data_IF_050954509965
#
_entry.id   IF_050954509965
#
_cell.length_a   1.000
_cell.length_b   1.000
_cell.length_c   1.000
_cell.angle_alpha   90.00
_cell.angle_beta   90.00
_cell.angle_gamma   90.00
#
_symmetry.space_group_name_H-M   'P 1'
#
loop_
_entity.id
_entity.type
_entity.pdbx_description
1 polymer ?
#
# COMPACT_ATOMS: atom_id res chain seq x y z
N UNK A 1 3.78 -19.41 16.02
CA UNK A 1 3.51 -19.13 14.15
C UNK A 1 3.90 -20.65 13.58
N UNK A 2 2.49 -20.99 13.19
CA UNK A 2 3.07 -21.55 11.76
C UNK A 2 4.05 -21.53 10.50
N UNK A 3 4.57 -21.98 10.34
CA UNK A 3 5.52 -21.74 9.47
C UNK A 3 5.00 -21.80 7.89
N UNK A 4 4.94 -21.53 7.30
CA UNK A 4 4.45 -21.14 5.92
C UNK A 4 5.33 -21.65 4.84
N UNK A 5 6.27 -21.18 4.46
CA UNK A 5 7.23 -21.27 4.08
C UNK A 5 8.54 -20.46 4.02
N UNK A 6 9.91 -20.57 3.41
CA UNK A 6 10.49 -19.63 3.35
C UNK A 6 10.87 -18.72 2.15
N UNK A 7 11.01 -17.31 2.19
CA UNK A 7 10.70 -16.46 0.90
C UNK A 7 11.73 -16.68 0.38
N UNK A 8 11.20 -16.89 -1.34
CA UNK A 8 11.98 -16.77 -2.33
C UNK A 8 12.89 -15.42 -2.26
N UNK A 9 13.68 -15.72 -3.48
CA UNK A 9 14.76 -14.81 -3.60
C UNK A 9 14.31 -13.07 -3.70
N UNK A 10 13.02 -12.91 -4.73
CA UNK A 10 12.60 -12.09 -4.90
C UNK A 10 11.83 -11.30 -3.50
N UNK A 11 11.12 -12.56 -2.48
CA UNK A 11 10.54 -12.07 -1.08
C UNK A 11 11.67 -12.12 -0.62
N UNK A 12 12.74 -12.38 -0.19
CA UNK A 12 13.68 -12.06 0.30
C UNK A 12 14.67 -10.68 0.28
N UNK A 13 14.07 -10.15 -1.31
CA UNK A 13 14.77 -8.77 -1.73
C UNK A 13 13.92 -7.42 -0.98
N UNK A 14 12.54 -7.92 -0.97
CA UNK A 14 11.41 -7.11 -0.42
C UNK A 14 11.50 -7.22 0.83
N UNK A 15 11.64 -8.03 1.55
CA UNK A 15 11.95 -7.77 3.53
C UNK A 15 12.99 -7.02 3.72
N UNK A 16 13.83 -7.57 3.02
CA UNK A 16 15.45 -7.07 3.56
C UNK A 16 15.04 -5.53 3.20
N UNK A 17 14.62 -4.66 2.42
CA UNK A 17 14.48 -3.48 1.82
C UNK A 17 13.78 -2.60 2.66
N UNK A 18 12.16 -3.37 3.28
CA UNK A 18 11.28 -3.20 4.91
C UNK A 18 12.27 -3.35 5.50
N UNK A 19 13.30 -4.06 6.04
CA UNK A 19 14.00 -4.30 7.04
C UNK A 19 15.08 -2.72 7.22
N UNK A 20 15.23 -2.32 6.08
CA UNK A 20 16.14 -1.00 6.22
C UNK A 20 15.46 -0.07 6.23
N UNK A 21 13.89 -0.15 6.37
CA UNK A 21 13.11 0.97 6.35
C UNK A 21 13.16 1.81 4.42
N UNK A 22 12.99 1.26 3.63
CA UNK A 22 12.74 1.23 2.36
C UNK A 22 11.73 0.75 1.72
N UNK A 23 10.73 1.34 1.37
CA UNK A 23 9.81 0.77 0.66
C UNK A 23 8.06 -0.42 1.57
N UNK A 24 8.31 0.72 2.67
CA UNK A 24 7.94 0.48 3.65
C UNK A 24 6.21 -0.60 3.35
N UNK A 25 5.49 0.67 3.13
CA UNK A 25 4.15 0.77 2.45
C UNK A 25 3.32 0.80 1.25
N UNK A 26 2.74 -0.02 1.43
CA UNK A 26 1.59 0.54 0.13
C UNK A 26 0.25 0.87 1.04
N UNK A 27 -0.54 2.03 0.37
CA UNK A 27 -1.93 2.89 0.63
C UNK A 27 -2.82 2.68 -0.55
N UNK A 28 -4.02 2.73 -0.65
CA UNK A 28 -5.23 2.71 -1.43
C UNK A 28 -6.06 3.65 -0.59
N UNK A 29 -6.12 4.67 -0.93
CA UNK A 29 -7.64 5.28 0.09
C UNK A 29 -8.80 5.69 -0.92
N UNK A 30 -9.99 5.39 -0.35
CA UNK A 30 -11.05 5.43 -1.66
C UNK A 30 -12.07 6.51 -0.37
N UNK A 31 -13.04 7.17 -1.07
CA UNK A 31 -14.28 8.00 -0.62
C UNK A 31 -15.66 7.32 -0.80
N UNK A 32 -16.00 6.94 0.22
CA UNK A 32 -17.27 6.64 -0.05
C UNK A 32 -18.51 7.26 0.86
N UNK A 33 -19.56 7.42 -0.27
CA UNK A 33 -20.69 8.35 -0.20
C UNK A 33 -21.96 7.23 0.43
N UNK A 34 -21.67 7.24 1.61
CA UNK A 34 -23.00 5.92 1.83
C UNK A 34 -24.63 6.34 2.41
N UNK A 35 -25.27 5.56 1.95
CA UNK A 35 -26.69 5.92 2.50
C UNK A 35 -26.51 5.97 3.75
N UNK A 36 -28.38 6.76 4.47
CA UNK A 36 -27.76 7.54 5.68
C UNK A 36 -27.68 6.84 7.16
N UNK A 37 -27.77 5.34 6.86
CA UNK A 37 -27.46 4.60 8.02
C UNK A 37 -26.25 4.28 8.72
N UNK A 38 -25.36 5.08 8.13
CA UNK A 38 -23.52 4.62 8.32
C UNK A 38 -23.23 5.08 9.73
N UNK A 39 -24.13 6.35 10.15
CA UNK A 39 -23.42 7.00 11.31
C UNK A 39 -23.30 6.26 12.47
N UNK A 40 -24.23 5.03 13.02
CA UNK A 40 -24.58 4.30 13.98
C UNK A 40 -23.83 2.82 14.64
N UNK A 41 -23.75 2.57 13.29
CA UNK A 41 -23.23 1.25 13.02
C UNK A 41 -21.72 1.08 12.62
N UNK A 42 -21.13 2.33 12.20
CA UNK A 42 -19.80 1.84 10.87
C UNK A 42 -18.90 0.68 11.43
N UNK A 43 -18.21 0.96 12.77
CA UNK A 43 -17.90 0.07 13.55
C UNK A 43 -17.94 -1.40 13.32
N UNK A 44 -18.86 -1.60 13.18
CA UNK A 44 -19.35 -3.03 13.21
C UNK A 44 -19.35 -3.42 11.66
N UNK A 45 -19.86 -2.72 10.92
CA UNK A 45 -20.05 -2.73 9.72
C UNK A 45 -19.03 -3.10 9.24
N UNK A 46 -17.86 -1.97 9.51
CA UNK A 46 -16.31 -2.61 8.94
C UNK A 46 -15.78 -3.68 9.54
N UNK A 47 -15.89 -4.28 10.79
CA UNK A 47 -15.49 -5.08 11.11
C UNK A 47 -16.08 -6.68 10.60
N UNK A 48 -17.51 -6.43 10.57
CA UNK A 48 -17.97 -7.76 9.61
C UNK A 48 -17.59 -7.39 7.89
N UNK A 49 -17.33 -6.34 7.21
CA UNK A 49 -16.69 -6.43 6.20
C UNK A 49 -15.29 -7.49 6.38
N UNK A 50 -14.51 -6.67 6.72
CA UNK A 50 -13.00 -7.53 7.09
C UNK A 50 -12.88 -8.62 7.54
N UNK A 51 -13.53 -9.35 8.26
CA UNK A 51 -13.81 -10.49 8.59
C UNK A 51 -14.61 -11.57 7.41
N UNK A 52 -15.49 -10.96 6.39
CA UNK A 52 -15.88 -11.49 5.44
C UNK A 52 -14.61 -11.33 4.48
N UNK A 53 -14.00 -10.43 4.27
CA UNK A 53 -12.24 -10.18 3.37
C UNK A 53 -11.56 -11.30 4.04
N UNK A 54 -11.40 -11.52 5.15
CA UNK A 54 -10.03 -12.34 5.58
C UNK A 54 -10.36 -13.84 5.58
N UNK A 55 -12.10 -14.35 5.12
CA UNK A 55 -12.49 -15.19 5.55
C UNK A 55 -11.98 -16.11 3.92
N UNK A 56 -11.92 -14.48 2.69
CA UNK A 56 -11.79 -15.51 1.45
C UNK A 56 -10.51 -14.78 0.82
N UNK A 57 -9.71 -14.10 1.91
CA UNK A 57 -8.23 -13.64 0.92
C UNK A 57 -7.43 -14.10 2.62
N UNK A 58 -7.24 -15.43 2.58
CA UNK A 58 -6.29 -15.90 3.71
C UNK A 58 -4.74 -15.26 3.78
N UNK A 59 -4.69 -15.19 2.82
CA UNK A 59 -3.26 -14.26 2.45
C UNK A 59 -3.06 -13.08 3.40
N UNK A 60 -3.97 -12.56 3.52
CA UNK A 60 -4.20 -11.11 4.40
C UNK A 60 -3.81 -11.17 5.87
N UNK A 61 -3.73 -12.82 6.55
CA UNK A 61 -3.62 -13.62 7.92
C UNK A 61 -1.47 -13.76 7.47
N UNK A 62 -1.05 -13.40 6.61
CA UNK A 62 0.33 -13.82 6.67
C UNK A 62 1.80 -13.10 6.32
N UNK A 63 2.30 -12.99 7.03
CA UNK A 63 3.28 -12.41 7.46
C UNK A 63 4.70 -12.89 7.89
N UNK A 64 5.79 -11.76 7.55
CA UNK A 64 7.19 -12.20 7.07
C UNK A 64 7.49 -11.86 9.13
N UNK A 65 9.04 -12.97 9.22
CA UNK A 65 9.64 -13.19 10.19
C UNK A 65 10.70 -12.98 10.15
N UNK A 66 11.27 -12.63 10.56
CA UNK A 66 13.47 -13.31 10.46
C UNK A 66 13.51 -12.08 9.59
N UNK A 67 12.87 -10.52 9.40
CA UNK A 67 13.08 -9.95 8.21
C UNK A 67 14.72 -9.19 7.79
N UNK A 68 15.74 -9.50 9.20
CA UNK A 68 16.81 -8.97 9.19
C UNK A 68 17.98 -10.45 8.37
N UNK A 69 17.56 -11.80 8.15
CA UNK A 69 17.69 -12.70 7.72
C UNK A 69 17.75 -12.75 6.37
N UNK A 70 18.50 -13.69 5.64
CA UNK A 70 18.45 -13.97 4.46
C UNK A 70 18.01 -15.44 4.18
N UNK A 71 17.62 -16.10 3.06
CA UNK A 71 17.34 -17.59 2.81
C UNK A 71 18.16 -18.20 3.61
N UNK A 72 17.64 -19.50 4.00
CA UNK A 72 16.14 -19.62 4.11
C UNK A 72 15.82 -19.46 5.26
N UNK A 73 16.18 -18.65 6.21
CA UNK A 73 15.86 -18.30 7.72
C UNK A 73 14.74 -16.99 7.71
N UNK A 74 14.57 -16.16 6.85
CA UNK A 74 13.48 -15.37 6.37
C UNK A 74 12.59 -16.30 6.11
N UNK A 75 11.51 -16.06 6.94
CA UNK A 75 10.12 -16.83 6.12
C UNK A 75 8.80 -15.93 6.27
N UNK A 76 7.32 -16.48 5.96
CA UNK A 76 6.24 -16.37 5.90
C UNK A 76 5.48 -17.47 6.94
N UNK A 77 4.94 -16.12 8.33
CA UNK A 77 4.20 -17.16 9.11
C UNK A 77 2.50 -17.12 9.19
N UNK A 78 1.74 -17.51 9.47
CA UNK A 78 0.12 -17.88 9.44
C UNK A 78 -0.37 -16.89 10.88
N UNK A 79 -0.82 -15.90 10.58
CA UNK A 79 -1.34 -15.18 12.16
C UNK A 79 -2.35 -15.98 12.40
N UNK A 80 -2.79 -16.92 13.75
CA UNK A 80 -4.07 -17.59 13.96
C UNK A 80 -5.40 -16.72 14.15
N UNK A 81 -4.89 -15.97 14.89
CA UNK A 81 -5.97 -14.82 15.14
C UNK A 81 -5.67 -13.30 14.83
N UNK A 82 -6.65 -12.52 13.86
CA UNK A 82 -6.45 -11.10 13.83
C UNK A 82 -7.20 -10.33 14.56
N UNK A 83 -6.45 -9.44 15.60
CA UNK A 83 -7.23 -8.38 16.27
C UNK A 83 -7.61 -6.86 15.59
N UNK A 84 -8.52 -6.87 15.35
CA UNK A 84 -9.32 -5.43 14.72
C UNK A 84 -9.41 -4.19 15.23
N UNK A 85 -9.15 -4.22 16.44
CA UNK A 85 -8.13 -3.23 17.53
C UNK A 85 -7.30 -2.76 16.89
N UNK A 86 -6.45 -3.50 16.09
CA UNK A 86 -4.90 -3.16 16.15
C UNK A 86 -4.85 -2.87 14.54
N UNK A 87 -5.77 -3.13 13.66
CA UNK A 87 -5.97 -3.05 12.35
C UNK A 87 -6.38 -2.27 11.79
N UNK A 88 -7.80 -1.31 12.71
CA UNK A 88 -8.95 -0.42 12.17
C UNK A 88 -8.60 0.69 13.30
N UNK A 89 -8.39 1.75 12.85
CA UNK A 89 -8.73 3.03 13.16
C UNK A 89 -9.58 3.78 12.64
N UNK A 90 -10.35 3.93 13.79
CA UNK A 90 -11.77 5.46 13.59
C UNK A 90 -11.21 6.57 14.09
N UNK A 91 -11.66 7.53 12.54
CA UNK A 91 -11.36 9.04 12.92
C UNK A 91 -12.20 9.78 12.72
N UNK A 92 -12.57 11.39 13.25
CA UNK A 92 -13.56 11.67 12.69
C UNK A 92 -12.73 13.47 12.07
N UNK A 93 -13.25 13.68 10.57
CA UNK A 93 -12.46 14.29 10.61
C UNK A 93 -14.01 16.10 10.31
N UNK A 94 -13.70 16.86 11.06
CA UNK A 94 -14.21 18.03 10.76
C UNK A 94 -14.32 19.02 9.59
N UNK A 95 -12.99 18.86 8.54
CA UNK A 95 -13.07 19.57 7.22
C UNK A 95 -14.23 18.83 6.39
N UNK A 96 -14.10 19.86 5.50
CA UNK A 96 -15.16 19.02 4.30
C UNK A 96 -14.23 18.40 3.19
N UNK A 97 -14.79 17.40 2.49
CA UNK A 97 -13.70 16.81 1.32
C UNK A 97 -13.49 17.51 0.40
N UNK A 98 -12.37 17.95 -0.15
CA UNK A 98 -12.05 18.66 -1.21
C UNK A 98 -12.50 18.33 -2.81
N UNK A 99 -13.01 20.18 -3.15
CA UNK A 99 -13.59 19.58 -4.24
C UNK A 99 -12.68 20.24 -5.71
N UNK A 100 -12.52 19.12 -6.71
CA UNK A 100 -12.17 19.94 -8.23
C UNK A 100 -10.07 20.07 -7.66
N UNK A 101 -9.83 20.55 -7.95
CA UNK A 101 -8.08 21.34 -8.24
C UNK A 101 -7.70 21.83 -6.80
N UNK A 102 -8.59 21.20 -5.75
CA UNK A 102 -8.31 21.78 -3.76
C UNK A 102 -7.42 20.90 -3.45
N UNK A 103 -5.94 21.28 -2.79
CA UNK A 103 -4.99 20.68 -2.06
C UNK A 103 -6.31 19.60 -1.14
N UNK A 104 -5.71 18.14 -0.92
CA UNK A 104 -5.99 17.42 0.46
C UNK A 104 -5.31 17.69 1.32
N UNK A 105 -5.25 18.22 2.41
CA UNK A 105 -4.34 18.78 3.16
C UNK A 105 -4.80 17.84 4.32
N UNK A 106 -5.70 17.20 4.64
CA UNK A 106 -5.87 16.18 5.58
C UNK A 106 -5.58 14.85 5.20
N UNK A 107 -6.02 14.27 3.85
CA UNK A 107 -5.45 12.85 3.44
C UNK A 107 -3.34 13.27 3.23
N UNK A 108 -3.22 14.11 2.91
CA UNK A 108 -1.86 14.41 2.51
C UNK A 108 -0.99 13.90 4.24
N UNK A 109 -1.78 15.17 4.99
CA UNK A 109 -1.20 14.41 6.39
C UNK A 109 -1.25 13.35 6.90
N UNK A 110 -2.49 12.49 6.84
CA UNK A 110 -3.16 11.25 7.06
C UNK A 110 -2.09 10.12 6.11
N UNK A 111 -1.60 10.49 4.66
CA UNK A 111 -0.48 9.51 4.27
C UNK A 111 0.94 9.76 4.89
N UNK A 112 1.13 11.18 4.74
CA UNK A 112 2.80 11.16 5.02
C UNK A 112 2.52 10.69 6.32
N UNK A 113 2.06 10.20 7.60
CA UNK A 113 1.90 10.10 9.23
C UNK A 113 1.93 8.36 8.80
N UNK A 114 1.23 8.08 8.14
CA UNK A 114 0.83 6.35 8.05
C UNK A 114 2.03 5.85 7.13
N UNK A 115 2.63 6.40 6.06
CA UNK A 115 3.95 5.90 5.45
C UNK A 115 5.12 6.32 6.16
N UNK A 116 5.19 7.28 7.34
CA UNK A 116 6.46 7.62 7.80
C UNK A 116 6.63 6.71 9.34
N UNK A 117 5.13 5.93 9.59
CA UNK A 117 5.00 4.95 10.85
C UNK A 117 5.58 3.73 10.27
N UNK A 118 6.78 2.75 11.20
CA UNK A 118 7.21 2.20 10.52
C UNK A 118 6.46 0.99 11.11
N UNK A 119 6.37 -0.66 10.80
CA UNK A 119 5.21 -1.48 10.91
C UNK A 119 6.23 -2.45 12.32
N UNK A 120 7.31 -1.56 12.44
CA UNK A 120 8.06 -2.35 13.21
C UNK A 120 8.08 -2.05 14.73
N UNK A 121 7.87 -0.53 14.76
CA UNK A 121 7.85 0.35 15.92
C UNK A 121 6.63 0.27 17.34
N UNK A 122 5.79 -1.15 17.03
CA UNK A 122 4.59 -1.14 17.83
C UNK A 122 4.50 -2.83 17.51
N UNK A 123 5.00 -3.42 18.23
CA UNK A 123 3.99 -5.05 18.47
C UNK A 123 2.89 -5.49 18.24
N UNK A 124 1.81 -4.20 18.49
CA UNK A 124 0.82 -4.39 18.42
C UNK A 124 -0.14 -4.06 17.18
N UNK A 125 0.88 -3.16 16.80
CA UNK A 125 0.00 -3.07 15.11
C UNK A 125 0.78 -4.41 14.20
N UNK A 126 -0.23 -4.61 13.77
CA UNK A 126 -0.39 -5.09 12.61
C UNK A 126 0.27 -4.89 11.14
N UNK A 127 0.75 -5.92 10.33
CA UNK A 127 1.37 -6.06 8.78
C UNK A 127 0.07 -4.80 8.36
N UNK A 128 -0.82 -4.85 8.51
CA UNK A 128 -2.42 -3.86 7.82
C UNK A 128 -2.60 -3.26 8.42
N UNK A 129 -2.89 -1.76 8.28
CA UNK A 129 -3.58 -0.71 9.00
C UNK A 129 -4.79 0.08 7.92
N UNK A 130 -6.11 -0.46 8.61
CA UNK A 130 -7.19 0.17 8.28
C UNK A 130 -7.38 1.56 8.64
N UNK A 131 -7.27 2.92 8.03
CA UNK A 131 -8.26 4.15 8.80
C UNK A 131 -9.14 4.86 7.89
N UNK A 132 -10.47 4.35 8.86
CA UNK A 132 -11.37 4.66 8.62
C UNK A 132 -11.71 6.12 9.20
N UNK A 133 -11.93 7.62 8.13
CA UNK A 133 -12.37 8.44 8.52
C UNK A 133 -13.74 9.45 8.29
N UNK A 134 -14.43 9.60 9.22
CA UNK A 134 -16.02 9.91 8.90
C UNK A 134 -15.88 10.86 8.68
N UNK A 135 -16.85 12.10 7.74
CA UNK A 135 -16.63 13.39 7.79
C UNK A 135 -17.49 13.90 8.13
N UNK A 136 -17.60 14.42 8.97
CA UNK A 136 -18.93 15.24 10.14
C UNK A 136 -19.70 16.18 8.85
N UNK A 137 -19.12 16.86 8.38
CA UNK A 137 -19.41 18.10 7.26
C UNK A 137 -20.54 17.77 6.15
N UNK A 138 -19.89 16.42 5.39
CA UNK A 138 -20.06 15.70 4.24
C UNK A 138 -20.62 14.79 4.38
N UNK A 139 -22.48 14.88 5.34
CA UNK A 139 -23.54 14.18 5.87
C UNK A 139 -23.03 12.99 5.86
N UNK A 140 -22.44 12.31 6.92
CA UNK A 140 -21.92 11.02 6.26
C UNK A 140 -20.90 10.48 5.61
N UNK A 141 -20.18 11.45 4.77
CA UNK A 141 -19.41 10.30 4.05
C UNK A 141 -17.86 10.06 4.46
N UNK A 142 -17.51 8.93 4.08
CA UNK A 142 -16.59 8.61 4.37
C UNK A 142 -15.49 8.34 3.80
N UNK A 143 -14.21 7.95 4.41
CA UNK A 143 -12.54 7.51 3.76
C UNK A 143 -12.30 6.21 4.37
N UNK A 144 -11.56 5.69 3.44
CA UNK A 144 -11.12 4.52 4.17
C UNK A 144 -9.93 4.60 3.53
N UNK A 145 -8.60 4.63 4.13
CA UNK A 145 -7.46 4.19 3.69
C UNK A 145 -6.71 3.17 4.05
N UNK A 146 -6.78 2.19 3.30
CA UNK A 146 -5.67 1.22 3.70
C UNK A 146 -4.07 0.81 3.16
N UNK A 147 -3.61 0.52 4.31
CA UNK A 147 -2.23 0.93 4.30
C UNK A 147 -1.54 -0.93 4.94
N UNK A 148 -1.19 -1.60 3.43
CA UNK A 148 -0.31 -2.82 3.68
C UNK A 148 1.05 -2.92 3.79
N UNK A 149 1.71 -3.46 4.77
CA UNK A 149 3.34 -3.85 4.44
C UNK A 149 3.46 -4.14 2.79
N UNK A 150 4.28 -3.99 1.97
CA UNK A 150 4.84 -3.33 1.11
C UNK A 150 5.40 -5.20 0.23
N UNK A 151 5.60 -5.95 1.45
CA UNK A 151 6.27 -7.36 0.82
C UNK A 151 5.40 -8.64 0.75
N UNK A 152 4.09 -8.47 1.36
CA UNK A 152 3.34 -9.80 0.73
C UNK A 152 2.23 -8.60 -0.36
N UNK A 153 2.32 -7.40 -0.64
CA UNK A 153 1.40 -6.43 -1.07
C UNK A 153 1.79 -5.87 -2.57
N UNK A 154 1.23 -5.53 -3.15
CA UNK A 154 1.01 -4.68 -4.40
C UNK A 154 0.40 -3.29 -4.76
N UNK A 155 0.34 -2.93 -5.43
CA UNK A 155 -0.85 -2.17 -5.69
C UNK A 155 -1.95 -2.66 -6.02
N UNK A 156 -1.85 -3.57 -7.33
CA UNK A 156 -2.90 -4.52 -7.41
C UNK A 156 -3.16 -5.54 -6.49
N UNK A 157 -3.30 -5.63 -5.34
CA UNK A 157 -3.47 -6.12 -3.96
C UNK A 157 -4.58 -5.41 -3.51
N UNK A 158 -3.92 -3.95 -2.88
CA UNK A 158 -4.78 -3.03 -2.51
C UNK A 158 -5.52 -2.77 -3.45
N UNK A 159 -5.89 -2.65 -4.65
CA UNK A 159 -7.10 -2.57 -5.43
C UNK A 159 -8.15 -3.85 -5.25
N UNK A 160 -7.78 -5.07 -5.04
CA UNK A 160 -8.55 -6.30 -5.09
C UNK A 160 -8.86 -5.87 -3.18
N UNK A 161 -7.96 -5.97 -2.63
CA UNK A 161 -8.50 -6.01 -1.09
C UNK A 161 -9.55 -4.81 -1.45
N UNK A 162 -9.75 -3.84 -2.04
CA UNK A 162 -10.96 -2.52 -2.01
C UNK A 162 -11.86 -3.26 -2.57
N UNK A 163 -11.83 -3.57 -3.65
CA UNK A 163 -12.82 -4.28 -4.19
C UNK A 163 -13.63 -5.35 -3.46
N UNK A 164 -13.21 -5.83 -2.83
CA UNK A 164 -13.69 -7.28 -1.83
C UNK A 164 -14.43 -6.54 -0.14
N UNK A 165 -13.51 -6.07 -0.34
CA UNK A 165 -13.91 -5.06 0.78
C UNK A 165 -15.33 -3.70 0.63
N UNK A 166 -15.53 -3.36 -0.42
CA UNK A 166 -16.68 -2.82 -1.13
C UNK A 166 -17.69 -3.63 -1.04
N UNK A 167 -17.53 -4.97 -1.98
CA UNK A 167 -18.59 -6.04 -1.70
C UNK A 167 -18.72 -6.73 -0.60
N UNK A 168 -18.02 -6.84 0.68
CA UNK A 168 -18.57 -7.25 1.70
C UNK A 168 -19.41 -5.80 2.66
N UNK A 169 -19.19 -4.33 2.13
CA UNK A 169 -19.54 -3.90 2.76
C UNK A 169 -20.74 -3.41 2.43
N UNK A 170 -21.40 -3.74 1.21
CA UNK A 170 -22.85 -3.66 0.53
C UNK A 170 -23.62 -5.13 1.04
N UNK A 171 -23.06 -5.99 0.97
CA UNK A 171 -23.68 -7.23 1.26
C UNK A 171 -23.59 -6.89 2.77
N UNK A 172 -23.14 -6.73 3.85
CA UNK A 172 -23.38 -6.35 5.24
C UNK A 172 -24.83 -4.82 5.57
N UNK A 173 -24.85 -3.98 4.28
CA UNK A 173 -25.70 -2.97 4.34
C UNK A 173 -27.04 -3.74 4.04
N UNK A 174 -27.50 -4.47 3.44
CA UNK A 174 -28.31 -5.37 2.89
C UNK A 174 -28.60 -5.86 3.67
N UNK A 175 -27.87 -6.29 4.44
CA UNK A 175 -28.78 -7.56 5.68
C UNK A 175 -28.63 -7.22 7.13
N UNK A 176 -29.62 -7.60 7.91
CA UNK A 176 -29.46 -7.34 9.29
C UNK A 176 -28.31 -7.44 10.01
N UNK A 177 -27.45 -6.19 10.43
CA UNK A 177 -26.12 -6.42 10.75
C UNK A 177 -26.18 -7.05 12.31
N UNK A 178 -25.41 -7.93 12.52
CA UNK A 178 -25.38 -9.00 14.14
C UNK A 178 -24.11 -8.18 14.68
N UNK A 179 -24.20 -8.25 16.16
CA UNK A 179 -22.50 -7.69 16.52
C UNK A 179 -21.44 -8.99 16.00
N UNK A 180 -20.66 -8.09 15.50
CA UNK A 180 -19.63 -9.21 15.47
C UNK A 180 -18.65 -9.12 16.59
N UNK A 181 -17.79 -9.66 16.65
CA UNK A 181 -16.08 -9.90 17.61
C UNK A 181 -14.80 -9.27 16.53
N UNK A 182 -14.14 -9.12 18.10
CA UNK A 182 -12.69 -7.82 17.47
C UNK A 182 -11.79 -8.89 16.75
N UNK A 183 -11.84 -9.94 17.54
CA UNK A 183 -11.04 -11.20 17.04
C UNK A 183 -11.60 -11.58 15.82
N UNK A 184 -10.46 -12.30 14.75
CA UNK A 184 -11.40 -13.02 13.51
C UNK A 184 -10.08 -14.05 13.68
N UNK A 185 -10.61 -15.42 13.94
CA UNK A 185 -9.69 -17.03 13.70
C UNK A 185 -9.81 -16.96 11.84
N UNK A 186 -8.68 -17.02 11.34
CA UNK A 186 -8.02 -17.03 10.23
C UNK A 186 -7.82 -18.66 9.76
N UNK A 187 -8.44 -18.54 8.28
CA UNK A 187 -8.72 -20.22 7.85
C UNK A 187 -7.45 -20.64 7.93
N UNK A 188 -6.60 -22.09 8.10
CA UNK A 188 -5.67 -22.58 8.28
C UNK A 188 -5.40 -23.47 6.57
N UNK A 189 -6.16 -22.64 5.66
CA UNK A 189 -6.18 -23.29 4.32
C UNK A 189 -5.11 -22.96 3.88
N UNK A 190 -4.27 -23.98 2.77
CA UNK A 190 -2.63 -24.24 2.26
C UNK A 190 -2.88 -22.85 1.23
N UNK A 191 -2.12 -21.93 1.55
CA UNK A 191 -1.24 -21.00 0.61
C UNK A 191 -0.47 -21.78 -0.31
N UNK A 192 -1.11 -20.59 -1.89
CA UNK A 192 0.09 -21.43 -2.97
C UNK A 192 1.12 -21.30 -2.82
N UNK A 193 1.98 -21.56 -3.41
CA UNK A 193 3.43 -22.03 -3.32
C UNK A 193 4.09 -20.80 -3.84
N UNK A 194 5.57 -20.17 -3.34
CA UNK A 194 6.11 -18.91 -3.39
C UNK A 194 6.30 -18.72 -5.10
N UNK A 195 6.35 -17.66 -5.39
CA UNK A 195 6.34 -17.04 -7.03
C UNK A 195 7.01 -17.89 -7.60
N UNK A 196 8.39 -17.67 -7.29
CA UNK A 196 9.81 -18.81 -8.01
C UNK A 196 9.22 -20.10 -8.32
N UNK A 197 8.61 -20.71 -7.22
CA UNK A 197 7.93 -22.01 -7.62
C UNK A 197 7.07 -21.98 -8.69
N UNK A 198 5.71 -20.85 -8.72
CA UNK A 198 4.91 -21.10 -9.69
C UNK A 198 5.75 -20.33 -11.67
N UNK A 199 6.91 -19.69 -11.25
CA UNK A 199 7.39 -19.60 -12.70
C UNK A 199 8.87 -19.76 -12.11
N UNK A 200 9.70 -20.49 -13.35
CA UNK A 200 10.83 -21.11 -13.93
C UNK A 200 11.27 -19.48 -13.49
N UNK A 201 11.43 -18.63 -12.75
CA UNK A 201 12.60 -17.48 -12.49
C UNK A 201 13.91 -17.95 -12.78
N UNK A 202 14.32 -18.71 -14.11
CA UNK A 202 15.82 -18.82 -14.15
C UNK A 202 16.65 -17.36 -14.56
N UNK A 203 17.33 -17.13 -13.42
CA UNK A 203 17.91 -15.77 -13.93
C UNK A 203 19.24 -16.22 -14.70
N UNK A 204 19.61 -15.64 -15.84
CA UNK A 204 20.73 -15.93 -16.34
C UNK A 204 21.73 -15.99 -15.82
N UNK A 205 22.88 -16.68 -15.80
CA UNK A 205 23.89 -16.90 -14.63
C UNK A 205 24.50 -15.24 -15.36
N UNK A 206 25.22 -14.87 -16.95
CA UNK A 206 25.35 -13.78 -17.48
C UNK A 206 24.96 -12.28 -16.80
N UNK A 207 23.40 -12.58 -16.81
CA UNK A 207 23.29 -11.28 -16.04
C UNK A 207 23.35 -11.36 -14.32
N UNK A 208 22.97 -12.28 -13.79
CA UNK A 208 23.97 -12.33 -12.26
C UNK A 208 25.27 -11.93 -11.93
N UNK A 209 25.98 -12.26 -13.05
CA UNK A 209 27.63 -11.87 -12.70
C UNK A 209 27.36 -10.11 -13.10
N UNK A 210 26.75 -9.96 -14.55
CA UNK A 210 27.00 -8.70 -14.85
C UNK A 210 26.56 -7.78 -13.63
N UNK A 211 25.42 -8.37 -12.56
CA UNK A 211 25.06 -7.29 -11.96
C UNK A 211 25.60 -7.00 -10.25
N UNK A 212 26.13 -8.13 -10.49
CA UNK A 212 27.36 -8.27 -9.59
C UNK A 212 28.87 -7.63 -9.36
N UNK A 213 29.35 -7.90 -11.20
CA UNK A 213 29.92 -6.93 -11.41
C UNK A 213 29.78 -5.76 -11.37
N UNK A 214 28.65 -4.96 -12.29
CA UNK A 214 28.13 -3.74 -11.57
C UNK A 214 27.93 -3.09 -10.65
N UNK A 215 28.13 -3.49 -9.32
CA UNK A 215 27.51 -3.35 -7.47
C UNK A 215 29.58 -3.27 -7.54
N UNK A 216 30.46 -4.14 -7.86
CA UNK A 216 31.73 -3.94 -7.72
C UNK A 216 32.49 -3.06 -8.21
N UNK A 217 32.03 -2.53 -9.13
CA UNK A 217 33.04 -1.91 -10.38
C UNK A 217 33.71 -0.56 -9.53
N UNK A 218 34.43 -0.23 -9.68
CA UNK A 218 34.73 1.40 -9.18
C UNK A 218 33.46 2.44 -10.01
N UNK A 219 33.58 3.43 -9.41
CA UNK A 219 32.42 4.46 -9.46
C UNK A 219 32.57 4.96 -10.97
N UNK A 220 33.93 5.34 -11.49
CA UNK A 220 34.57 5.69 -12.48
C UNK A 220 34.19 4.80 -13.82
N UNK A 221 34.20 3.49 -13.73
CA UNK A 221 33.54 2.15 -14.87
C UNK A 221 32.21 2.09 -14.74
N UNK A 222 31.43 2.63 -13.68
CA UNK A 222 29.76 2.73 -13.69
C UNK A 222 28.92 3.92 -14.66
N UNK A 223 28.31 3.09 -16.00
CA UNK A 223 27.67 4.26 -16.25
C UNK A 223 26.94 5.07 -15.23
N UNK A 224 26.83 6.16 -15.31
CA UNK A 224 26.58 7.70 -14.43
C UNK A 224 24.95 6.97 -14.91
N UNK A 225 24.30 6.62 -13.87
CA UNK A 225 23.13 6.61 -13.91
C UNK A 225 22.15 7.71 -12.95
N UNK A 226 22.64 7.90 -11.56
CA UNK A 226 22.24 9.11 -10.73
C UNK A 226 22.66 10.55 -11.27
N UNK A 227 22.17 11.45 -11.70
CA UNK A 227 22.29 12.83 -11.93
C UNK A 227 21.78 13.53 -10.67
N UNK A 228 20.99 13.35 -9.86
CA UNK A 228 20.38 13.75 -8.77
C UNK A 228 21.71 13.85 -7.36
N UNK A 229 21.62 15.06 -6.83
CA UNK A 229 22.62 15.28 -5.79
C UNK A 229 22.08 13.81 -4.37
N UNK A 230 23.38 13.90 -3.84
CA UNK A 230 23.34 12.69 -3.23
C UNK A 230 22.23 12.42 -2.03
N UNK A 231 21.69 11.64 -1.66
CA UNK A 231 21.09 11.62 -0.55
C UNK A 231 21.43 11.19 0.85
N UNK A 232 21.90 12.55 1.80
CA UNK A 232 22.55 12.77 2.65
C UNK A 232 21.77 12.17 4.00
N UNK A 233 20.46 11.80 3.71
CA UNK A 233 19.53 11.64 5.13
C UNK A 233 19.87 10.00 5.74
N UNK A 234 20.28 10.32 6.78
CA UNK A 234 20.29 8.44 7.53
C UNK A 234 19.12 7.65 7.73
N UNK A 235 18.27 8.71 7.60
CA UNK A 235 16.90 8.23 8.17
C UNK A 235 16.04 8.60 7.49
N UNK A 236 14.92 8.18 6.73
CA UNK A 236 13.81 8.52 5.34
C UNK A 236 13.13 8.84 6.13
N UNK A 237 12.18 9.96 5.97
CA UNK A 237 10.81 10.31 6.20
C UNK A 237 10.10 10.31 4.87
N UNK A 238 9.32 9.62 5.04
CA UNK A 238 8.14 9.88 3.86
C UNK A 238 7.71 10.86 3.18
N UNK A 239 7.93 11.84 2.47
CA UNK A 239 6.96 12.99 1.89
C UNK A 239 6.41 12.78 0.92
N UNK A 240 4.69 13.18 1.60
CA UNK A 240 3.70 13.07 0.81
C UNK A 240 3.28 13.99 0.21
N UNK A 241 2.74 13.92 -1.45
CA UNK A 241 1.94 15.49 -1.87
C UNK A 241 0.84 14.80 -2.62
N UNK A 242 -0.04 15.19 -2.69
CA UNK A 242 -1.27 14.57 -3.79
C UNK A 242 -1.37 16.25 -4.50
N UNK A 243 -1.51 16.13 -5.73
CA UNK A 243 -1.86 16.73 -7.00
C UNK A 243 -3.25 16.50 -7.54
N UNK A 244 -4.45 16.56 -7.16
CA UNK A 244 -5.77 16.41 -7.77
C UNK A 244 -5.71 17.19 -9.08
N UNK A 245 -6.43 16.96 -10.27
CA UNK A 245 -6.36 17.83 -11.40
C UNK A 245 -8.06 17.10 -11.64
N UNK A 246 -8.35 18.60 -11.98
CA UNK A 246 -10.22 18.37 -12.20
C UNK A 246 -10.48 17.45 -13.56
N UNK A 247 -11.86 17.46 -13.10
CA UNK A 247 -12.36 16.53 -14.50
C UNK A 247 -11.99 17.09 -16.02
N UNK A 248 -12.39 18.31 -15.85
CA UNK A 248 -12.47 18.98 -17.02
C UNK A 248 -10.57 19.56 -17.63
N UNK A 249 -9.68 19.62 -16.57
CA UNK A 249 -8.16 19.72 -16.79
C UNK A 249 -7.26 18.08 -17.45
N UNK A 250 -8.29 17.56 -16.65
CA UNK A 250 -7.82 15.89 -17.08
C UNK A 250 -8.21 15.51 -18.26
N UNK A 251 -9.58 15.78 -18.62
CA UNK A 251 -10.19 15.59 -20.30
C UNK A 251 -9.10 16.30 -21.00
N UNK A 252 -8.75 17.32 -20.90
CA UNK A 252 -8.44 18.23 -21.70
C UNK A 252 -6.97 17.91 -22.27
N UNK A 253 -6.31 17.39 -21.37
CA UNK A 253 -4.95 16.68 -21.47
C UNK A 253 -5.32 15.52 -22.03
N UNK A 254 -5.77 14.96 -21.76
CA UNK A 254 -5.86 13.32 -22.33
C UNK A 254 -6.45 13.79 -23.86
N UNK A 255 -7.43 14.80 -24.06
CA UNK A 255 -7.55 14.85 -25.68
C UNK A 255 -6.16 15.39 -26.13
N UNK A 256 -5.40 16.26 -25.80
CA UNK A 256 -4.11 16.44 -26.01
C UNK A 256 -3.06 15.81 -26.48
N UNK A 257 -3.22 14.88 -25.31
CA UNK A 257 -1.77 13.58 -25.24
C UNK A 257 -2.62 12.80 -26.88
N UNK A 258 -3.71 12.50 -26.59
CA UNK A 258 -4.08 11.93 -28.15
C UNK A 258 -4.35 12.43 -29.33
N UNK A 259 -4.58 13.72 -29.86
CA UNK A 259 -4.11 14.37 -30.66
C UNK A 259 -2.47 14.54 -31.05
N UNK A 260 -1.57 14.53 -30.64
CA UNK A 260 -0.35 14.28 -30.40
C UNK A 260 0.10 12.75 -30.21
N UNK A 261 -0.77 11.74 -30.22
CA UNK A 261 -0.19 10.47 -30.56
C UNK A 261 0.59 9.95 -29.22
N UNK A 262 0.17 10.28 -28.20
CA UNK A 262 1.10 9.45 -26.51
C UNK A 262 -0.01 9.17 -25.76
N UNK A 263 0.63 8.48 -24.48
CA UNK A 263 -0.12 8.15 -23.75
C UNK A 263 -0.25 9.11 -22.44
N UNK A 264 -1.34 10.10 -21.66
CA UNK A 264 -1.12 10.70 -20.17
C UNK A 264 0.21 10.13 -19.72
N UNK A 265 0.27 8.65 -19.32
CA UNK A 265 1.54 8.37 -18.29
C UNK A 265 2.75 8.67 -19.07
N UNK A 266 2.90 8.48 -20.64
CA UNK A 266 4.39 8.91 -21.52
C UNK A 266 4.72 10.74 -20.69
N UNK A 267 2.97 11.26 -21.35
CA UNK A 267 3.64 12.72 -21.52
C UNK A 267 3.94 13.23 -19.71
N UNK A 268 3.09 12.46 -18.78
CA UNK A 268 3.81 13.02 -17.44
C UNK A 268 5.17 11.70 -17.04
N UNK A 269 5.59 11.14 -17.91
CA UNK A 269 7.02 10.86 -17.36
C UNK A 269 8.11 12.38 -18.36
N UNK A 270 7.27 12.55 -18.87
CA UNK A 270 8.59 13.51 -19.60
C UNK A 270 8.52 14.76 -19.37
N UNK A 271 7.71 15.06 -18.37
CA UNK A 271 7.38 16.51 -17.58
C UNK A 271 8.25 16.68 -16.50
N UNK A 272 8.46 15.12 -15.97
CA UNK A 272 8.52 14.70 -14.82
C UNK A 272 10.71 15.51 -14.48
N UNK A 273 11.12 14.88 -15.86
CA UNK A 273 12.58 15.34 -15.67
C UNK A 273 13.08 16.58 -16.23
N UNK A 274 12.50 17.24 -17.25
CA UNK A 274 12.33 18.58 -17.62
C UNK A 274 12.33 19.71 -16.15
N UNK A 275 11.28 19.53 -15.12
CA UNK A 275 11.22 20.13 -13.98
C UNK A 275 12.46 19.82 -12.99
N UNK A 276 13.18 18.88 -13.12
CA UNK A 276 13.80 18.45 -12.11
C UNK A 276 15.32 19.00 -12.54
N UNK A 277 15.37 19.44 -13.92
CA UNK A 277 16.43 19.67 -14.75
C UNK A 277 16.27 20.91 -14.55
N UNK A 278 15.10 21.43 -14.34
CA UNK A 278 14.94 23.27 -14.49
C UNK A 278 15.11 23.86 -13.02
N UNK A 279 15.18 22.89 -11.79
CA UNK A 279 15.50 23.01 -10.85
C UNK A 279 16.47 22.95 -10.00
N UNK A 280 17.35 21.84 -10.60
CA UNK A 280 19.08 21.78 -10.78
C UNK A 280 20.00 23.11 -11.02
N UNK A 281 19.44 23.99 -12.10
CA UNK A 281 20.13 24.87 -12.50
C UNK A 281 19.67 26.30 -12.25
N UNK A 282 19.22 26.59 -10.52
CA UNK A 282 18.91 27.67 -10.28
C UNK A 282 19.51 27.14 -8.52
#
# INVERSE_FOLDING_TARGET
LEKLWSCGRLETYSTARHHLGYYDSVGLTATHIPPSVWDVLIDNLVFAAIIHVVAEHHNLSTVPVDEDKSYPDVCFVHLPVINMENWVEFRTCRFSIPRGDQIDIYLNELLQSQHSCDFKCDVRRSYCRLVVTVFLVDHGASRTSWILHHEPSDGVSAILFHEAFLESLEIFLRAPLKKVGRHVSTPSTPLGPPLENLHNTTDSWPFFLSAVAGSLLPGHLKPRSWTGSPIAQKHISSKTRIVTLSVKTTKAFAALCREKGTSATVALSTLLPFEVQACAGS
#
